data_IF_572993559753
#
_entry.id   IF_572993559753
#
_cell.length_a   1.000
_cell.length_b   1.000
_cell.length_c   1.000
_cell.angle_alpha   90.00
_cell.angle_beta   90.00
_cell.angle_gamma   90.00
#
_symmetry.space_group_name_H-M   'P 1'
#
loop_
_entity.id
_entity.type
_entity.pdbx_description
1 polymer ?
#
# COMPACT_ATOMS: atom_id res chain seq x y z
N UNK A 1 0.30 -8.21 -2.18
CA UNK A 1 0.94 -6.61 -2.36
C UNK A 1 -0.60 -6.33 -3.27
N UNK A 2 -1.35 -5.18 -2.72
CA UNK A 2 -2.29 -4.74 -3.69
C UNK A 2 -2.03 -3.53 -4.26
N UNK A 3 -2.77 -3.51 -5.75
CA UNK A 3 -2.19 -2.58 -6.19
C UNK A 3 -0.96 -2.11 -6.91
N UNK A 4 -0.41 -3.26 -7.10
CA UNK A 4 0.71 -3.36 -8.13
C UNK A 4 0.31 -2.14 -9.98
N UNK A 5 1.73 -1.29 -9.69
CA UNK A 5 1.64 -0.59 -11.12
C UNK A 5 0.98 -0.87 -12.32
N UNK A 6 1.22 -2.42 -12.41
CA UNK A 6 0.69 -3.04 -13.66
C UNK A 6 -0.55 -3.76 -13.80
N UNK A 7 -1.37 -3.87 -12.32
CA UNK A 7 -2.53 -4.75 -11.95
C UNK A 7 -3.82 -3.93 -12.40
N UNK A 8 -4.60 -4.05 -13.00
CA UNK A 8 -5.67 -3.32 -13.00
C UNK A 8 -6.30 -3.40 -11.62
N UNK A 9 -7.22 -2.06 -11.64
CA UNK A 9 -7.93 -1.91 -10.27
C UNK A 9 -8.79 -3.42 -10.12
N UNK A 10 -9.10 -3.67 -8.82
CA UNK A 10 -9.34 -4.42 -8.12
C UNK A 10 -10.75 -3.86 -7.40
N UNK A 11 -11.80 -4.48 -7.54
CA UNK A 11 -13.22 -3.56 -6.44
C UNK A 11 -13.03 -4.45 -5.22
N UNK A 12 -12.92 -4.05 -4.17
CA UNK A 12 -12.71 -3.97 -2.82
C UNK A 12 -13.41 -5.54 -2.89
N UNK A 13 -14.62 -5.69 -2.96
CA UNK A 13 -15.50 -7.09 -3.22
C UNK A 13 -14.63 -8.07 -3.88
N UNK A 14 -13.43 -7.67 -4.66
CA UNK A 14 -12.92 -8.78 -5.34
C UNK A 14 -11.42 -8.85 -4.32
N UNK A 15 -10.98 -7.80 -4.09
CA UNK A 15 -9.96 -8.50 -2.61
C UNK A 15 -10.38 -9.00 -1.88
N UNK A 16 -11.18 -8.43 -1.01
CA UNK A 16 -12.20 -9.12 -0.04
C UNK A 16 -12.21 -10.77 0.00
N UNK A 17 -12.95 -10.91 -1.46
CA UNK A 17 -13.33 -12.51 -1.20
C UNK A 17 -11.79 -13.00 -1.82
N UNK A 18 -10.74 -12.35 -2.58
CA UNK A 18 -9.36 -13.42 -2.27
C UNK A 18 -8.82 -13.72 -0.93
N UNK A 19 -8.79 -12.55 -0.46
CA UNK A 19 -8.29 -12.48 1.41
C UNK A 19 -9.10 -13.72 1.70
N UNK A 20 -10.35 -13.54 1.94
CA UNK A 20 -11.22 -14.87 2.54
C UNK A 20 -10.87 -16.38 1.58
N UNK A 21 -10.49 -16.43 0.57
CA UNK A 21 -10.39 -17.25 -0.02
C UNK A 21 -8.93 -17.97 0.16
N UNK A 22 -8.07 -17.14 0.57
CA UNK A 22 -6.74 -17.33 0.94
C UNK A 22 -6.41 -18.16 2.19
N UNK A 23 -7.62 -18.31 3.05
CA UNK A 23 -7.84 -18.85 4.44
C UNK A 23 -7.01 -20.75 4.15
N UNK A 24 -8.31 -20.85 3.32
CA UNK A 24 -8.10 -22.13 2.59
C UNK A 24 -6.81 -23.31 2.47
N UNK A 25 -5.85 -22.14 1.98
CA UNK A 25 -4.35 -22.57 1.76
C UNK A 25 -3.53 -22.70 3.20
N UNK A 26 -4.36 -22.23 4.37
CA UNK A 26 -4.13 -22.62 5.85
C UNK A 26 -2.65 -21.43 6.14
N UNK A 27 -2.70 -20.46 5.67
CA UNK A 27 -1.63 -20.03 5.51
C UNK A 27 -0.78 -19.26 6.95
N UNK A 28 0.52 -19.83 7.46
CA UNK A 28 1.21 -19.26 8.56
C UNK A 28 1.27 -18.13 8.71
N UNK A 29 1.81 -16.95 7.33
CA UNK A 29 1.77 -15.95 7.45
C UNK A 29 1.59 -15.45 6.05
N UNK A 30 0.43 -14.24 6.27
CA UNK A 30 0.44 -13.02 5.32
C UNK A 30 0.89 -11.98 5.62
N UNK A 31 1.79 -11.36 4.47
CA UNK A 31 1.89 -10.25 4.16
C UNK A 31 1.48 -9.37 3.17
N UNK A 32 0.77 -8.10 3.58
CA UNK A 32 0.12 -7.51 3.27
C UNK A 32 0.52 -5.95 2.97
N UNK A 33 0.92 -5.50 1.67
CA UNK A 33 0.94 -4.27 1.13
C UNK A 33 0.09 -3.64 0.33
N UNK A 34 0.06 -2.45 1.11
CA UNK A 34 -1.28 -1.77 0.50
C UNK A 34 -0.74 -0.27 0.21
N UNK A 35 -1.28 0.75 -0.50
CA UNK A 35 -1.16 2.19 -0.45
C UNK A 35 -2.07 3.19 0.68
N UNK A 36 -1.07 3.75 0.69
CA UNK A 36 -1.65 4.91 2.22
C UNK A 36 -2.11 6.03 1.57
N UNK A 37 -3.19 6.82 1.88
CA UNK A 37 -4.31 8.05 1.51
C UNK A 37 -5.08 7.36 1.11
N UNK A 38 -6.35 7.57 2.25
CA UNK A 38 -7.84 7.80 1.46
C UNK A 38 -8.38 8.98 2.26
N UNK A 39 -8.63 10.05 2.04
CA UNK A 39 -9.41 10.98 2.72
C UNK A 39 -10.44 10.89 2.43
N UNK A 40 -11.32 10.59 3.99
CA UNK A 40 -12.99 10.58 3.61
C UNK A 40 -13.29 12.77 3.23
N UNK A 41 -14.39 12.47 2.40
CA UNK A 41 -15.07 13.30 2.32
C UNK A 41 -15.53 13.30 0.47
N UNK A 42 -15.54 14.94 -0.01
CA UNK A 42 -16.62 15.08 -1.22
C UNK A 42 -15.64 14.79 -2.18
N UNK A 43 -15.88 14.82 -3.48
CA UNK A 43 -15.15 14.89 -4.18
C UNK A 43 -13.76 16.14 -4.58
N UNK A 44 -13.79 17.24 -4.04
CA UNK A 44 -12.65 17.96 -3.57
C UNK A 44 -11.29 17.52 -2.77
N UNK A 45 -11.85 17.00 -1.86
CA UNK A 45 -11.32 16.60 -0.89
C UNK A 45 -10.02 15.15 -1.09
N UNK A 46 -10.96 14.28 -2.00
CA UNK A 46 -10.56 13.27 -2.70
C UNK A 46 -9.38 13.50 -3.81
N UNK A 47 -9.48 14.20 -4.60
CA UNK A 47 -9.06 15.00 -5.70
C UNK A 47 -7.97 15.66 -5.24
N UNK A 48 -7.78 16.34 -4.18
CA UNK A 48 -6.61 17.18 -3.67
C UNK A 48 -6.13 16.27 -3.21
N UNK A 49 -6.09 15.26 -2.50
CA UNK A 49 -5.70 13.99 -1.97
C UNK A 49 -4.76 13.26 -3.05
N UNK A 50 -5.53 12.87 -4.24
CA UNK A 50 -4.81 11.85 -4.86
C UNK A 50 -3.95 12.98 -5.77
N UNK A 51 -4.35 14.25 -5.92
CA UNK A 51 -2.67 14.83 -6.40
C UNK A 51 -1.98 15.01 -5.75
N UNK A 52 -1.44 15.22 -3.98
CA UNK A 52 -0.84 15.34 -3.22
C UNK A 52 -0.06 14.27 -3.07
N UNK A 53 -0.81 13.07 -3.46
CA UNK A 53 -0.40 11.30 -3.31
C UNK A 53 0.88 11.51 -4.69
N UNK A 54 0.51 11.54 -6.19
CA UNK A 54 0.30 11.21 -7.26
C UNK A 54 1.79 12.11 -7.34
N UNK A 55 2.20 13.36 -7.09
CA UNK A 55 2.63 14.61 -7.04
C UNK A 55 4.15 13.75 -6.14
N UNK A 56 4.01 13.49 -4.90
CA UNK A 56 4.92 12.84 -4.11
C UNK A 56 5.75 11.14 -4.63
N UNK A 57 4.93 11.12 -5.94
CA UNK A 57 5.57 9.47 -6.61
C UNK A 57 6.12 10.29 -7.54
N UNK A 58 5.95 11.30 -8.29
CA UNK A 58 6.46 11.83 -9.51
C UNK A 58 7.63 12.55 -9.25
N UNK A 59 7.93 13.12 -7.97
CA UNK A 59 8.99 13.86 -7.01
C UNK A 59 10.11 12.64 -7.02
N UNK A 60 9.31 11.66 -6.19
CA UNK A 60 10.73 10.73 -5.55
C UNK A 60 10.85 10.07 -6.57
N UNK A 61 10.01 9.86 -8.07
CA UNK A 61 10.99 9.03 -9.50
C UNK A 61 12.03 9.96 -9.73
N UNK A 62 11.59 11.14 -9.94
CA UNK A 62 12.37 12.30 -10.53
C UNK A 62 13.76 12.47 -9.54
N UNK A 63 13.89 12.50 -8.11
CA UNK A 63 14.79 12.45 -7.16
C UNK A 63 15.70 10.83 -7.91
N UNK A 64 14.92 10.05 -7.68
CA UNK A 64 15.79 8.68 -7.22
C UNK A 64 16.32 8.40 -8.75
N UNK A 65 15.87 8.35 -9.96
CA UNK A 65 15.79 8.82 -10.96
C UNK A 65 16.56 9.61 -12.00
N UNK A 66 17.39 10.73 -12.03
CA UNK A 66 17.58 11.68 -13.05
C UNK A 66 18.33 11.69 -13.80
N UNK A 67 19.61 9.69 -14.00
CA UNK A 67 19.66 9.96 -15.19
C UNK A 67 18.77 9.39 -16.29
N UNK A 68 18.01 8.36 -15.73
CA UNK A 68 17.07 7.28 -16.57
C UNK A 68 16.04 8.14 -17.26
N UNK A 69 16.05 9.79 -17.62
CA UNK A 69 15.03 10.30 -18.20
C UNK A 69 13.42 8.95 -18.89
N UNK A 70 14.06 8.38 -20.13
CA UNK A 70 13.61 7.69 -20.68
C UNK A 70 12.55 6.16 -20.29
N UNK A 71 13.54 5.92 -18.97
CA UNK A 71 12.63 4.48 -18.11
C UNK A 71 11.72 5.50 -17.16
N UNK A 72 11.88 6.74 -16.58
CA UNK A 72 11.26 7.12 -15.74
C UNK A 72 9.92 7.58 -16.82
N UNK A 73 10.03 8.42 -18.13
CA UNK A 73 8.47 8.56 -18.70
C UNK A 73 7.97 7.65 -18.94
N UNK A 74 8.30 6.32 -18.93
CA UNK A 74 7.64 5.02 -19.54
C UNK A 74 6.90 5.32 -18.43
N UNK A 75 7.86 4.59 -17.12
CA UNK A 75 6.84 4.36 -15.57
C UNK A 75 5.67 5.57 -15.88
N UNK A 76 6.12 6.46 -16.25
CA UNK A 76 4.75 7.71 -15.93
C UNK A 76 4.08 7.71 -17.22
N UNK A 77 4.21 7.27 -18.21
CA UNK A 77 3.10 7.38 -19.33
C UNK A 77 2.15 6.08 -19.01
N UNK A 78 3.11 4.72 -18.95
CA UNK A 78 2.10 3.27 -19.36
C UNK A 78 1.85 2.57 -17.75
N UNK A 79 2.38 3.38 -16.84
CA UNK A 79 1.45 2.90 -15.19
C UNK A 79 1.03 4.17 -14.57
N UNK A 80 1.71 5.38 -14.23
CA UNK A 80 0.90 6.12 -13.68
C UNK A 80 0.11 6.68 -14.17
N UNK A 81 0.10 7.14 -15.46
CA UNK A 81 -1.01 8.01 -16.39
C UNK A 81 -2.47 7.11 -16.59
N UNK A 82 -2.31 5.95 -16.91
CA UNK A 82 -3.57 5.15 -16.55
C UNK A 82 -4.82 5.09 -15.39
N UNK A 83 -3.36 4.85 -13.95
CA UNK A 83 -3.50 4.48 -12.90
C UNK A 83 -4.61 5.93 -12.82
N UNK A 84 -3.98 6.97 -12.42
CA UNK A 84 -4.60 8.49 -12.50
C UNK A 84 -5.86 8.30 -12.84
N UNK A 85 -5.82 8.03 -13.95
CA UNK A 85 -7.11 8.38 -14.58
C UNK A 85 -8.08 7.53 -14.00
N UNK A 86 -8.11 6.57 -13.82
CA UNK A 86 -8.50 5.43 -13.75
C UNK A 86 -9.17 5.74 -12.16
N UNK A 87 -7.87 6.29 -11.21
CA UNK A 87 -8.77 6.86 -9.78
C UNK A 87 -9.56 8.17 -9.89
N UNK A 88 -9.05 9.31 -10.61
CA UNK A 88 -9.94 10.57 -10.73
C UNK A 88 -11.64 10.53 -11.57
N UNK A 89 -11.65 9.19 -12.02
CA UNK A 89 -12.89 8.70 -13.27
C UNK A 89 -14.04 8.13 -12.05
N UNK A 90 -12.84 7.54 -10.99
CA UNK A 90 -13.72 6.50 -9.68
C UNK A 90 -14.20 7.11 -8.42
N UNK A 91 -13.35 8.11 -8.02
CA UNK A 91 -13.63 9.60 -7.43
C UNK A 91 -14.94 10.33 -8.10
N UNK A 92 -15.06 10.72 -9.03
CA UNK A 92 -16.42 11.51 -10.08
C UNK A 92 -17.85 10.73 -10.03
N UNK A 93 -17.09 9.22 -10.05
CA UNK A 93 -18.52 8.32 -10.63
C UNK A 93 -19.03 8.18 -8.99
N UNK A 94 -18.45 8.77 -7.64
CA UNK A 94 -18.22 8.44 -6.18
C UNK A 94 -18.42 6.43 -6.08
N UNK A 95 -17.88 5.84 -7.14
CA UNK A 95 -17.46 4.43 -7.30
C UNK A 95 -16.14 3.79 -5.91
N UNK A 96 -16.53 3.66 -5.08
CA UNK A 96 -15.31 3.48 -4.23
C UNK A 96 -16.13 3.95 -2.51
N UNK A 97 -16.75 2.96 -1.96
CA UNK A 97 -16.85 3.77 -0.35
C UNK A 97 -15.63 3.39 0.48
N UNK A 98 -15.17 4.40 1.36
CA UNK A 98 -14.07 4.05 1.75
C UNK A 98 -13.90 2.79 2.22
N UNK A 99 -13.07 1.89 1.82
CA UNK A 99 -12.54 0.61 2.43
C UNK A 99 -11.54 1.33 3.42
N UNK A 100 -11.66 1.05 4.49
CA UNK A 100 -10.81 1.40 5.64
C UNK A 100 -9.89 -0.08 5.36
N UNK A 101 -8.33 0.79 6.51
CA UNK A 101 -7.01 -0.26 5.72
C UNK A 101 -7.67 -1.39 5.70
N UNK A 102 -7.38 -2.69 4.50
CA UNK A 102 -7.11 -3.71 4.80
C UNK A 102 -6.58 -4.77 5.61
N UNK A 103 -5.52 -4.30 6.06
CA UNK A 103 -4.90 -4.60 7.73
C UNK A 103 -6.44 -4.25 8.60
N UNK A 104 -7.14 -3.81 8.86
CA UNK A 104 -8.20 -3.69 10.01
C UNK A 104 -9.54 -4.59 9.59
N UNK A 105 -9.63 -4.87 8.05
CA UNK A 105 -10.39 -5.63 7.40
C UNK A 105 -9.76 -7.24 8.04
N UNK A 106 -8.93 -7.05 7.74
CA UNK A 106 -8.23 -8.52 7.64
C UNK A 106 -8.33 -8.97 9.54
N UNK A 107 -8.17 -8.30 10.38
CA UNK A 107 -8.52 -8.41 11.69
C UNK A 107 -9.67 -8.93 12.19
N UNK A 108 -10.95 -8.04 11.55
CA UNK A 108 -12.10 -7.86 11.80
C UNK A 108 -12.62 -9.30 10.79
N UNK A 109 -12.08 -9.50 9.82
CA UNK A 109 -12.93 -10.37 9.00
C UNK A 109 -12.30 -11.88 8.97
N UNK A 110 -11.18 -11.45 8.69
CA UNK A 110 -10.24 -12.71 8.46
C UNK A 110 -9.93 -13.50 9.85
N UNK A 111 -9.73 -12.75 10.88
CA UNK A 111 -9.49 -13.70 12.37
C UNK A 111 -7.90 -13.39 12.72
N UNK A 112 -6.92 -12.79 11.44
CA UNK A 112 -5.89 -13.00 11.38
C UNK A 112 -5.31 -11.97 12.36
N UNK A 113 -4.14 -12.28 13.30
CA UNK A 113 -3.70 -10.93 14.25
C UNK A 113 -2.39 -10.85 13.77
N UNK A 114 -2.33 -9.30 13.96
CA UNK A 114 -0.71 -8.60 13.72
C UNK A 114 0.06 -9.46 14.54
N UNK A 115 1.36 -9.91 13.48
CA UNK A 115 2.37 -10.42 13.58
C UNK A 115 3.67 -9.17 14.05
N UNK A 116 4.65 -8.67 15.10
CA UNK A 116 5.57 -8.39 15.17
C UNK A 116 6.64 -8.59 13.82
N UNK A 117 7.28 -7.69 13.41
CA UNK A 117 7.90 -7.56 12.09
C UNK A 117 9.08 -7.22 13.20
N UNK A 118 10.44 -8.54 12.07
CA UNK A 118 11.59 -9.00 13.00
C UNK A 118 12.02 -7.71 12.74
N UNK A 119 13.52 -7.65 13.84
CA UNK A 119 14.31 -6.30 13.77
C UNK A 119 14.99 -6.57 12.94
N UNK A 120 15.61 -7.30 12.03
CA UNK A 120 16.77 -7.56 11.25
C UNK A 120 15.47 -6.55 9.67
N UNK A 121 14.20 -6.97 9.68
CA UNK A 121 13.53 -6.83 8.46
C UNK A 121 13.50 -5.29 8.89
N UNK A 122 13.32 -4.51 10.03
CA UNK A 122 13.23 -2.83 10.54
C UNK A 122 15.17 -2.52 9.63
N UNK A 123 15.93 -3.26 10.20
CA UNK A 123 17.15 -2.85 9.52
C UNK A 123 17.43 -3.18 7.96
N UNK A 124 16.76 -3.80 7.76
CA UNK A 124 16.75 -3.80 5.84
C UNK A 124 16.06 -2.86 5.54
N UNK A 125 14.76 -2.21 5.62
CA UNK A 125 14.20 -1.42 4.99
C UNK A 125 15.30 -0.35 5.56
N UNK A 126 15.25 0.07 6.36
CA UNK A 126 16.31 1.50 6.45
C UNK A 126 17.76 1.37 5.73
N UNK A 127 18.44 0.15 5.14
CA UNK A 127 19.49 -0.05 4.41
C UNK A 127 19.01 0.26 3.13
N UNK A 128 17.58 -0.41 3.08
CA UNK A 128 17.31 0.10 1.37
C UNK A 128 17.29 0.98 1.29
N UNK A 129 16.16 1.98 1.80
CA UNK A 129 16.46 3.88 1.84
C UNK A 129 17.94 4.50 1.79
N UNK A 130 18.68 3.91 2.47
CA UNK A 130 19.83 4.51 2.62
C UNK A 130 20.70 4.25 1.32
N UNK A 131 20.52 3.85 0.34
CA UNK A 131 20.44 3.17 -1.22
C UNK A 131 19.92 3.95 -2.28
N UNK A 132 19.00 4.85 -1.80
CA UNK A 132 18.04 6.27 -2.64
C UNK A 132 18.75 7.47 -2.08
N UNK A 133 17.98 8.64 -2.67
CA UNK A 133 18.26 10.18 -2.24
C UNK A 133 17.00 10.28 -0.40
N UNK A 134 17.47 11.24 0.31
CA UNK A 134 17.14 11.72 1.69
C UNK A 134 15.70 11.83 1.27
N UNK A 135 14.78 11.87 0.64
CA UNK A 135 13.80 12.34 -0.11
C UNK A 135 12.84 10.63 0.96
N UNK A 136 13.30 9.60 0.60
CA UNK A 136 12.62 8.20 1.27
C UNK A 136 12.90 8.30 3.05
N UNK A 137 11.52 7.95 3.50
CA UNK A 137 11.51 7.72 5.00
C UNK A 137 10.84 6.62 5.15
N UNK A 138 10.91 5.59 6.49
CA UNK A 138 10.44 4.57 6.50
C UNK A 138 9.83 5.29 8.36
N UNK A 139 8.34 4.93 8.46
CA UNK A 139 8.05 4.95 10.21
C UNK A 139 7.49 3.84 10.41
N UNK A 140 7.32 3.43 12.04
CA UNK A 140 6.80 2.37 12.53
C UNK A 140 5.56 2.74 13.37
N UNK A 141 4.49 2.72 12.76
CA UNK A 141 3.14 3.29 13.56
C UNK A 141 2.84 1.92 14.58
N UNK A 142 3.11 1.12 14.33
CA UNK A 142 2.45 -0.06 14.91
C UNK A 142 3.57 -1.10 14.85
N UNK A 143 4.03 -2.42 15.85
CA UNK A 143 4.96 -3.14 15.48
C UNK A 143 4.99 -4.34 14.80
N UNK A 144 3.68 -4.45 13.50
CA UNK A 144 3.25 -5.68 12.73
C UNK A 144 3.48 -4.52 11.29
N UNK A 145 3.44 -3.38 11.31
CA UNK A 145 3.42 -2.73 10.18
C UNK A 145 4.57 -1.11 10.00
N UNK A 146 5.44 -1.65 8.67
CA UNK A 146 5.71 -0.50 8.65
C UNK A 146 5.41 0.33 7.19
N UNK A 147 5.63 1.90 7.28
CA UNK A 147 5.24 2.96 6.16
C UNK A 147 6.61 3.72 5.27
N UNK A 148 6.32 3.06 4.38
CA UNK A 148 6.96 4.02 3.10
C UNK A 148 6.50 5.60 3.10
N UNK A 149 7.33 6.01 3.36
CA UNK A 149 6.88 7.70 2.69
C UNK A 149 7.95 8.79 2.12
N UNK A 150 7.73 9.44 1.45
CA UNK A 150 8.34 10.69 0.56
C UNK A 150 7.98 11.74 1.18
N UNK A 151 9.33 12.51 1.79
CA UNK A 151 8.76 13.27 2.65
C UNK A 151 8.44 13.28 3.81
N UNK A 152 6.88 13.99 3.68
CA UNK A 152 6.09 14.40 4.81
C UNK A 152 4.37 13.18 4.44
N UNK A 153 5.02 12.40 3.21
CA UNK A 153 3.48 11.65 2.59
C UNK A 153 4.17 10.42 2.84
N UNK A 154 3.20 9.69 3.34
CA UNK A 154 2.93 8.43 3.23
C UNK A 154 2.60 7.97 1.76
N UNK A 155 3.08 7.14 1.47
CA UNK A 155 2.82 6.34 0.20
C UNK A 155 2.63 4.62 0.28
N UNK A 156 3.24 4.16 0.90
CA UNK A 156 2.96 2.66 1.04
C UNK A 156 3.27 2.35 2.20
N UNK A 157 1.84 1.00 2.33
CA UNK A 157 2.55 0.39 4.29
C UNK A 157 3.01 -0.99 3.62
N UNK A 158 3.38 -1.86 4.28
CA UNK A 158 3.89 -3.33 4.51
C UNK A 158 3.65 -4.03 5.70
N UNK A 159 2.86 -4.63 6.14
CA UNK A 159 2.10 -5.36 7.56
C UNK A 159 2.05 -6.71 7.59
N UNK A 160 2.43 -7.44 8.56
CA UNK A 160 2.74 -8.75 8.60
C UNK A 160 1.27 -9.20 9.72
N UNK A 161 0.68 -10.51 9.28
CA UNK A 161 -0.40 -11.29 9.79
C UNK A 161 -0.07 -12.48 10.15
N UNK A 162 -0.64 -13.64 11.00
CA UNK A 162 -0.19 -14.69 11.45
C UNK A 162 -2.33 -15.32 11.92
N UNK A 163 -1.78 -16.33 11.87
CA UNK A 163 -2.50 -17.42 12.11
C UNK A 163 -2.70 -17.92 13.45
N UNK A 164 -3.31 -17.76 14.52
CA UNK A 164 -2.22 -18.53 15.79
C UNK A 164 -3.86 -19.46 15.53
N UNK A 165 -3.93 -20.51 15.23
CA UNK A 165 -4.54 -21.74 16.05
C UNK A 165 -4.37 -21.78 17.15
N UNK A 166 -5.62 -21.25 17.93
CA UNK A 166 -5.23 -21.91 19.46
C UNK A 166 -4.77 -23.47 19.30
N UNK A 167 -3.68 -23.83 19.78
CA UNK A 167 -2.95 -24.66 19.80
C UNK A 167 -4.74 -25.70 21.44
N UNK A 168 -5.31 -26.84 20.28
CA UNK A 168 -5.95 -27.71 20.85
C UNK A 168 -5.26 -28.63 21.55
N UNK A 169 -4.74 -27.98 23.01
CA UNK A 169 -3.88 -28.91 23.48
C UNK A 169 -5.37 -30.37 24.48
N UNK A 170 -4.93 -31.40 23.61
CA UNK A 170 -5.72 -31.92 24.37
C UNK A 170 -5.43 -32.81 25.72
#
# INVERSE_FOLDING_TARGET
>A
MLHLPHFNHRSPTSVASFLTGSKSLNPRLVTLVEEEGQVEGGFMGRFMDMLHHYSAIYESLEAGFPMQGRARVLVEQVFLGPRIAGSVARVYREEGGSCGSWGDWLKSETGFQPMNISFANHCQAKLLLGLFNDGYRVEEPASNKLVLGWKSRRLLSASIWGYYAHDIIV
#
